data_IF_340534385582
#
_entry.id   IF_340534385582
#
_cell.length_a   1.000
_cell.length_b   1.000
_cell.length_c   1.000
_cell.angle_alpha   90.00
_cell.angle_beta   90.00
_cell.angle_gamma   90.00
#
_symmetry.space_group_name_H-M   'P 1'
#
loop_
_entity.id
_entity.type
_entity.pdbx_description
1 polymer ?
#
# COMPACT_ATOMS: atom_id res chain seq x y z
N UNK A 1 -18.20 16.37 6.39
CA UNK A 1 -18.16 15.88 5.14
C UNK A 1 -17.11 16.88 4.53
N UNK A 2 -15.39 16.37 4.89
CA UNK A 2 -14.52 16.83 4.01
C UNK A 2 -14.40 16.47 2.67
N UNK A 3 -14.85 17.54 1.91
CA UNK A 3 -14.89 17.21 0.61
C UNK A 3 -13.56 17.38 0.54
N UNK A 4 -12.78 15.78 -0.77
CA UNK A 4 -11.86 16.03 -1.04
C UNK A 4 -11.68 16.76 -2.26
N UNK A 5 -11.54 17.89 -2.36
CA UNK A 5 -11.20 18.52 -3.73
C UNK A 5 -9.77 17.89 -4.25
N UNK A 6 -10.25 17.00 -5.36
CA UNK A 6 -8.82 16.79 -6.19
C UNK A 6 -9.15 17.93 -6.94
N UNK A 7 -8.15 18.83 -6.64
CA UNK A 7 -7.23 19.38 -7.73
C UNK A 7 -6.88 18.78 -9.00
N UNK A 8 -7.50 18.43 -9.95
CA UNK A 8 -7.36 17.79 -11.34
C UNK A 8 -6.76 19.46 -11.98
N UNK A 9 -5.20 19.62 -12.08
CA UNK A 9 -4.32 19.74 -13.07
C UNK A 9 -4.94 20.12 -14.68
N UNK A 10 -5.82 20.75 -14.96
CA UNK A 10 -6.72 20.46 -16.20
C UNK A 10 -5.33 20.53 -17.40
N UNK A 11 -4.66 19.68 -17.45
CA UNK A 11 -3.76 19.35 -18.60
C UNK A 11 -4.73 19.48 -20.18
N UNK A 12 -5.78 19.98 -19.93
CA UNK A 12 -7.09 19.80 -21.18
C UNK A 12 -6.76 20.23 -21.96
N UNK A 13 -5.43 20.64 -22.59
CA UNK A 13 -5.63 21.77 -23.44
C UNK A 13 -4.17 21.27 -24.39
N UNK A 14 -3.44 20.06 -23.71
CA UNK A 14 -2.36 19.20 -24.56
C UNK A 14 -2.65 18.25 -25.51
N UNK A 15 -4.10 18.05 -25.98
CA UNK A 15 -4.21 17.60 -26.94
C UNK A 15 -3.31 17.40 -28.19
N UNK A 16 -2.79 18.42 -28.61
CA UNK A 16 -1.88 18.44 -29.57
C UNK A 16 -0.41 18.97 -29.16
N UNK A 17 -0.24 19.41 -27.88
CA UNK A 17 0.98 19.67 -27.58
C UNK A 17 2.44 18.32 -27.91
N UNK A 18 3.35 18.84 -29.25
CA UNK A 18 4.83 18.29 -28.91
C UNK A 18 5.17 17.63 -27.85
N UNK A 19 5.41 16.58 -27.69
CA UNK A 19 6.37 16.05 -26.43
C UNK A 19 7.40 16.41 -25.32
N UNK A 20 8.11 17.38 -26.76
CA UNK A 20 9.07 18.61 -26.03
C UNK A 20 8.61 19.60 -25.85
N UNK A 21 7.58 20.28 -26.20
CA UNK A 21 7.39 21.45 -25.29
C UNK A 21 6.06 20.89 -24.33
N UNK A 22 5.73 19.52 -24.36
CA UNK A 22 5.58 18.98 -22.73
C UNK A 22 6.31 19.54 -21.70
N UNK A 23 7.55 18.71 -21.83
CA UNK A 23 8.74 18.72 -20.82
C UNK A 23 9.05 20.28 -20.56
N UNK A 24 9.17 21.23 -21.27
CA UNK A 24 9.16 22.56 -21.16
C UNK A 24 8.24 23.17 -20.27
N UNK A 25 7.26 22.95 -20.41
CA UNK A 25 5.65 23.72 -20.37
C UNK A 25 6.13 22.69 -18.98
N UNK A 26 6.31 21.78 -18.18
CA UNK A 26 6.54 21.17 -16.62
C UNK A 26 7.10 21.57 -15.93
N UNK A 27 8.74 22.14 -17.22
CA UNK A 27 9.66 22.78 -15.69
C UNK A 27 9.89 23.83 -15.68
N UNK A 28 8.94 24.85 -16.31
CA UNK A 28 8.48 26.42 -16.55
C UNK A 28 7.72 26.63 -15.44
N UNK A 29 6.92 25.28 -15.31
CA UNK A 29 5.79 25.20 -14.09
C UNK A 29 5.99 24.94 -12.84
N UNK A 30 7.24 23.79 -12.68
CA UNK A 30 7.82 23.74 -11.88
C UNK A 30 8.97 25.34 -11.00
N UNK A 31 9.18 25.56 -12.03
CA UNK A 31 10.37 26.64 -11.64
C UNK A 31 8.99 27.77 -10.57
N UNK A 32 8.07 28.17 -11.49
CA UNK A 32 7.13 29.01 -10.64
C UNK A 32 6.51 28.42 -9.23
N UNK A 33 6.44 27.00 -9.05
CA UNK A 33 6.07 26.83 -7.77
C UNK A 33 7.15 26.60 -6.49
N UNK A 34 8.28 27.05 -7.53
CA UNK A 34 9.61 27.18 -6.70
C UNK A 34 9.95 28.41 -6.16
N UNK A 35 9.75 29.63 -6.89
CA UNK A 35 9.78 30.59 -6.44
C UNK A 35 9.05 31.06 -5.64
N UNK A 36 7.69 30.09 -5.67
CA UNK A 36 6.93 31.05 -3.89
C UNK A 36 6.92 30.05 -2.96
N UNK A 37 8.27 29.59 -3.28
CA UNK A 37 8.59 28.81 -1.89
C UNK A 37 8.02 27.37 -1.55
N UNK A 38 7.26 26.80 -2.82
CA UNK A 38 6.45 25.24 -2.65
C UNK A 38 7.53 24.39 -3.14
N UNK A 39 7.59 23.04 -2.28
CA UNK A 39 8.54 22.01 -3.15
C UNK A 39 7.20 21.31 -3.76
N UNK A 40 7.70 20.46 -4.91
CA UNK A 40 6.62 19.54 -5.69
C UNK A 40 7.21 18.03 -5.48
N UNK A 41 6.05 17.70 -5.47
CA UNK A 41 6.38 15.75 -5.39
C UNK A 41 5.43 15.17 -5.97
N UNK A 42 6.26 14.28 -6.93
CA UNK A 42 5.43 13.61 -8.16
C UNK A 42 5.24 11.62 -6.76
N UNK A 43 4.43 11.17 -6.72
CA UNK A 43 4.22 10.38 -6.24
C UNK A 43 3.80 9.36 -7.40
N UNK A 44 3.85 7.86 -7.58
CA UNK A 44 3.86 7.20 -8.26
C UNK A 44 3.71 5.62 -7.38
N UNK A 45 2.13 5.60 -7.70
CA UNK A 45 1.92 4.18 -7.38
C UNK A 45 1.90 2.63 -8.01
N UNK A 46 2.30 1.78 -7.73
CA UNK A 46 2.04 0.96 -8.84
C UNK A 46 3.07 0.59 -9.68
N UNK A 47 4.27 1.26 -9.26
CA UNK A 47 5.50 1.52 -10.17
C UNK A 47 5.94 0.42 -10.56
N UNK A 48 5.76 -0.40 -10.37
CA UNK A 48 6.21 -1.90 -10.97
C UNK A 48 5.28 -2.11 -12.31
N UNK A 49 4.79 -1.48 -12.24
CA UNK A 49 3.43 -1.81 -13.76
C UNK A 49 3.85 -0.92 -14.85
N UNK A 50 5.09 0.31 -14.56
CA UNK A 50 5.39 1.09 -15.97
C UNK A 50 6.09 0.32 -16.36
N UNK A 51 6.10 0.81 -17.96
CA UNK A 51 7.04 0.67 -18.57
C UNK A 51 8.31 0.66 -18.17
N UNK A 52 9.46 0.28 -19.27
CA UNK A 52 10.78 1.05 -19.30
C UNK A 52 11.03 2.53 -20.05
N UNK A 53 10.10 2.66 -20.78
CA UNK A 53 10.11 3.83 -21.25
C UNK A 53 9.32 5.57 -20.27
N UNK A 54 8.87 4.88 -19.27
CA UNK A 54 7.90 5.45 -18.55
C UNK A 54 9.01 6.28 -17.60
N UNK A 55 9.86 4.72 -16.99
CA UNK A 55 10.94 4.51 -15.93
C UNK A 55 11.92 5.66 -16.39
N UNK A 56 12.13 5.57 -17.97
CA UNK A 56 13.25 6.48 -18.10
C UNK A 56 12.88 7.92 -18.42
N UNK A 57 11.21 8.19 -18.76
CA UNK A 57 10.80 9.48 -18.62
C UNK A 57 10.94 10.16 -17.36
N UNK A 58 10.59 9.15 -16.16
CA UNK A 58 10.76 9.55 -14.79
C UNK A 58 12.02 10.28 -14.66
N UNK A 59 13.15 9.56 -14.74
CA UNK A 59 14.57 9.63 -14.37
C UNK A 59 15.08 10.85 -15.16
N UNK A 60 14.25 11.54 -16.50
CA UNK A 60 14.56 12.59 -16.83
C UNK A 60 13.78 13.79 -16.36
N UNK A 61 12.85 13.76 -15.93
CA UNK A 61 12.31 14.47 -14.89
C UNK A 61 12.66 14.48 -13.51
N UNK A 62 13.14 13.78 -12.43
CA UNK A 62 14.12 13.74 -11.41
C UNK A 62 15.58 14.44 -11.47
N UNK A 63 15.68 14.87 -13.00
CA UNK A 63 16.83 15.92 -13.73
C UNK A 63 16.36 17.39 -13.44
N UNK A 64 15.36 17.69 -13.39
CA UNK A 64 14.47 19.06 -13.59
C UNK A 64 15.26 19.84 -12.12
N UNK A 65 16.39 20.27 -12.62
CA UNK A 65 16.82 21.21 -11.62
C UNK A 65 17.39 22.47 -11.99
N UNK A 66 17.45 23.45 -10.84
CA UNK A 66 17.76 24.37 -10.95
C UNK A 66 19.40 24.41 -10.66
N UNK A 67 20.14 25.96 -10.90
CA UNK A 67 21.53 26.05 -10.27
C UNK A 67 21.67 25.61 -8.57
N UNK A 68 20.66 25.66 -7.77
CA UNK A 68 20.59 25.67 -6.26
C UNK A 68 20.20 24.61 -6.13
N UNK A 69 18.71 23.75 -6.49
CA UNK A 69 17.62 23.49 -6.15
C UNK A 69 16.88 22.37 -7.06
N UNK A 70 16.72 21.26 -6.52
CA UNK A 70 15.73 19.95 -7.14
C UNK A 70 14.26 20.58 -7.49
N UNK A 71 13.87 20.52 -8.52
CA UNK A 71 12.45 21.45 -8.91
C UNK A 71 11.70 19.83 -8.94
N UNK A 72 11.70 18.86 -8.50
CA UNK A 72 10.68 17.26 -8.64
C UNK A 72 11.41 16.54 -7.69
N UNK A 73 11.02 16.33 -6.59
CA UNK A 73 10.87 14.71 -5.69
C UNK A 73 10.38 13.88 -6.20
N UNK A 74 10.75 12.72 -6.88
CA UNK A 74 10.19 11.66 -6.89
C UNK A 74 10.02 10.57 -5.96
N UNK A 75 8.69 10.05 -6.03
CA UNK A 75 8.39 8.77 -4.92
C UNK A 75 7.90 7.49 -5.89
N UNK A 76 8.49 6.64 -5.86
CA UNK A 76 7.91 5.45 -6.41
C UNK A 76 7.45 4.38 -5.35
N UNK A 77 6.19 4.19 -5.10
CA UNK A 77 5.85 2.76 -4.37
C UNK A 77 5.43 1.80 -5.56
N UNK A 78 5.50 0.58 -4.61
CA UNK A 78 5.73 -0.42 -6.06
C UNK A 78 5.68 -2.08 -5.24
N UNK A 79 5.49 -2.94 -5.79
CA UNK A 79 5.68 -4.67 -5.34
C UNK A 79 7.19 -4.80 -5.05
N UNK A 80 7.86 -5.77 -4.97
CA UNK A 80 9.50 -6.08 -4.83
C UNK A 80 10.07 -6.33 -6.23
N UNK A 81 8.76 -6.64 -7.26
CA UNK A 81 9.36 -6.90 -8.84
C UNK A 81 9.63 -5.43 -9.35
N UNK A 82 9.32 -4.74 -8.38
CA UNK A 82 9.79 -3.04 -8.96
C UNK A 82 11.35 -2.89 -8.75
N UNK A 83 11.91 -3.58 -7.39
CA UNK A 83 13.50 -3.58 -6.92
C UNK A 83 13.88 -4.55 -7.67
N UNK A 84 13.52 -5.87 -7.80
CA UNK A 84 14.13 -6.18 -9.02
C UNK A 84 14.16 -6.02 -10.63
N UNK A 85 13.20 -5.20 -10.77
CA UNK A 85 13.54 -4.22 -12.09
C UNK A 85 14.49 -3.24 -12.40
N UNK A 86 14.34 -2.52 -11.03
CA UNK A 86 15.72 -1.38 -11.07
C UNK A 86 17.31 -2.40 -11.06
N UNK A 87 17.21 -3.45 -10.36
CA UNK A 87 18.61 -4.28 -10.83
C UNK A 87 19.26 -4.15 -11.80
N UNK A 88 18.37 -4.69 -13.08
CA UNK A 88 18.47 -4.53 -14.35
C UNK A 88 19.45 -3.86 -14.71
N UNK A 89 20.95 -4.05 -15.91
CA UNK A 89 21.61 -3.63 -16.57
C UNK A 89 20.56 -1.99 -16.84
N UNK A 90 20.29 -1.79 -17.35
CA UNK A 90 19.14 -0.61 -18.17
C UNK A 90 18.41 0.15 -17.57
N UNK A 91 18.08 0.07 -16.33
CA UNK A 91 17.85 0.80 -15.31
C UNK A 91 19.03 1.54 -14.07
N UNK A 92 20.36 1.10 -14.82
CA UNK A 92 21.33 1.31 -13.78
C UNK A 92 21.70 3.08 -13.64
N UNK A 93 21.68 3.53 -14.13
CA UNK A 93 20.99 5.26 -14.12
C UNK A 93 20.17 5.93 -13.30
N UNK A 94 18.81 5.07 -13.24
CA UNK A 94 17.67 5.35 -12.47
C UNK A 94 18.20 4.98 -11.14
N UNK A 95 18.54 3.44 -11.12
CA UNK A 95 18.98 3.39 -9.67
C UNK A 95 19.84 4.37 -8.76
N UNK A 96 20.91 4.50 -9.44
CA UNK A 96 21.74 5.20 -8.75
C UNK A 96 21.57 7.51 -8.84
N UNK A 97 20.42 7.06 -8.72
CA UNK A 97 19.47 8.73 -8.80
C UNK A 97 18.69 8.17 -7.04
N UNK A 98 18.49 7.09 -6.96
CA UNK A 98 17.47 6.67 -5.64
C UNK A 98 18.13 6.94 -4.20
N UNK A 99 17.81 7.96 -3.65
CA UNK A 99 18.93 8.56 -2.28
C UNK A 99 18.26 7.77 -1.18
N UNK A 100 16.87 7.29 -1.39
CA UNK A 100 16.01 6.37 -0.26
C UNK A 100 15.55 5.42 -0.47
N UNK A 101 15.61 3.97 -0.11
CA UNK A 101 14.89 2.99 -0.36
C UNK A 101 14.34 2.54 1.07
N UNK A 102 13.35 2.25 0.60
CA UNK A 102 12.74 1.41 2.31
C UNK A 102 11.51 0.38 1.62
N UNK A 103 11.66 -0.69 2.30
CA UNK A 103 10.92 -2.05 2.23
C UNK A 103 10.13 -1.78 3.40
N UNK A 104 8.37 -2.06 3.38
CA UNK A 104 7.51 -1.99 4.38
C UNK A 104 7.04 -3.78 4.44
N UNK A 105 8.07 -4.14 5.78
CA UNK A 105 7.41 -5.10 6.47
C UNK A 105 6.12 -5.75 6.90
N UNK A 106 5.58 -6.99 7.58
CA UNK A 106 4.41 -7.62 7.64
C UNK A 106 4.46 -6.75 9.14
N UNK A 107 3.10 -6.59 9.65
CA UNK A 107 2.78 -6.72 11.02
C UNK A 107 3.51 -7.44 12.09
N UNK A 108 4.56 -7.42 13.08
CA UNK A 108 4.43 -8.39 13.96
C UNK A 108 3.08 -8.80 15.14
N UNK A 109 3.72 -9.35 15.82
CA UNK A 109 2.19 -9.82 16.75
C UNK A 109 1.41 -8.70 17.47
N UNK A 110 2.47 -7.95 18.11
CA UNK A 110 1.96 -7.15 18.80
C UNK A 110 1.14 -5.51 18.31
N UNK A 111 1.77 -5.69 17.01
CA UNK A 111 1.20 -4.25 16.14
C UNK A 111 -0.17 -5.02 15.63
N UNK A 112 -0.19 -6.20 14.66
CA UNK A 112 -0.81 -6.74 14.38
C UNK A 112 -2.41 -6.59 15.52
N UNK A 113 -2.31 -6.98 16.65
CA UNK A 113 -3.25 -7.07 17.58
C UNK A 113 -3.69 -6.02 17.83
N UNK A 114 -2.93 -5.11 17.91
CA UNK A 114 -2.86 -3.50 18.25
C UNK A 114 -3.53 -2.64 16.91
N UNK A 115 -3.39 -3.28 15.87
CA UNK A 115 -3.95 -2.89 14.03
C UNK A 115 -5.71 -3.16 14.04
N UNK A 116 -5.92 -4.57 14.60
CA UNK A 116 -7.41 -5.05 14.92
C UNK A 116 -8.11 -4.50 15.84
N UNK A 117 -7.43 -4.40 16.72
CA UNK A 117 -8.48 -3.37 18.09
C UNK A 117 -8.32 -1.86 17.77
N UNK A 118 -7.84 -1.38 17.06
CA UNK A 118 -7.59 0.17 16.45
C UNK A 118 -8.99 -0.07 15.79
N UNK A 119 -8.85 -0.68 14.27
CA UNK A 119 -9.93 -0.69 13.76
C UNK A 119 -11.36 -0.97 14.06
N UNK A 120 -11.12 -2.33 14.86
CA UNK A 120 -12.34 -2.06 15.91
C UNK A 120 -13.10 -1.30 16.34
N UNK A 121 -12.37 -0.62 17.31
CA UNK A 121 -12.83 0.77 18.39
C UNK A 121 -13.30 1.55 17.06
N UNK A 122 -12.68 2.01 15.91
CA UNK A 122 -13.14 2.78 15.46
C UNK A 122 -14.52 2.89 14.51
N UNK A 123 -14.98 1.36 14.19
CA UNK A 123 -16.04 1.36 13.62
C UNK A 123 -17.43 0.99 14.60
N UNK A 124 -17.02 1.01 15.87
CA UNK A 124 -18.12 1.35 16.72
C UNK A 124 -17.63 0.64 18.06
N UNK A 125 -16.38 0.91 18.73
CA UNK A 125 -16.20 0.32 20.31
C UNK A 125 -16.14 -1.21 20.16
N UNK A 126 -15.72 -2.24 18.99
CA UNK A 126 -16.11 -3.81 19.01
C UNK A 126 -14.65 -4.55 19.10
N UNK A 127 -13.24 -3.91 20.19
CA UNK A 127 -12.35 -4.47 20.49
C UNK A 127 -12.45 -5.98 21.15
N UNK A 128 -13.82 -5.74 22.03
CA UNK A 128 -13.99 -7.24 22.77
C UNK A 128 -14.79 -7.97 21.78
N UNK A 129 -15.25 -7.64 20.53
CA UNK A 129 -15.88 -8.42 19.54
C UNK A 129 -14.75 -10.03 19.16
N UNK A 130 -13.48 -9.87 19.13
CA UNK A 130 -12.74 -11.14 18.89
C UNK A 130 -11.96 -10.87 20.30
N UNK A 131 -12.09 -12.84 20.93
CA UNK A 131 -10.78 -12.88 21.82
C UNK A 131 -9.34 -12.63 21.41
N UNK A 132 -7.94 -12.59 22.42
CA UNK A 132 -6.81 -12.48 21.96
C UNK A 132 -6.58 -13.87 21.18
N UNK A 133 -6.68 -14.52 21.76
CA UNK A 133 -6.42 -15.89 20.97
C UNK A 133 -7.12 -16.20 19.61
N UNK A 134 -8.32 -15.54 19.16
CA UNK A 134 -8.85 -15.52 18.20
C UNK A 134 -7.90 -14.33 17.28
N UNK A 135 -7.42 -13.40 17.41
CA UNK A 135 -6.73 -11.67 17.19
C UNK A 135 -5.31 -12.81 16.81
N UNK A 136 -4.46 -13.26 17.63
CA UNK A 136 -3.35 -13.88 17.11
C UNK A 136 -3.39 -15.07 16.42
N UNK A 137 -4.40 -15.83 16.21
CA UNK A 137 -4.87 -16.77 15.07
C UNK A 137 -4.38 -16.32 13.37
N UNK A 138 -5.88 -14.94 13.65
CA UNK A 138 -5.78 -14.47 12.66
C UNK A 138 -4.60 -13.39 12.29
N UNK A 139 -3.96 -13.14 12.89
CA UNK A 139 -2.23 -12.35 12.92
C UNK A 139 -1.68 -13.51 11.83
N UNK A 140 -1.87 -14.92 12.87
CA UNK A 140 -1.03 -16.19 12.13
C UNK A 140 -1.60 -16.27 10.78
N UNK A 141 -2.90 -16.76 10.48
CA UNK A 141 -3.41 -16.58 9.37
C UNK A 141 -2.71 -15.94 8.06
N UNK A 142 -2.68 -14.84 8.34
CA UNK A 142 -2.54 -13.38 7.81
C UNK A 142 -1.00 -13.17 7.38
N UNK A 143 -0.32 -14.05 7.89
CA UNK A 143 1.48 -13.63 8.22
C UNK A 143 1.62 -12.16 8.37
N UNK A 144 0.60 -11.83 9.10
CA UNK A 144 0.85 -10.02 9.59
C UNK A 144 0.55 -9.07 8.25
N UNK A 145 0.06 -9.32 7.21
CA UNK A 145 -0.32 -8.70 6.32
C UNK A 145 -1.55 -7.83 6.51
N UNK A 146 -1.52 -6.64 6.50
CA UNK A 146 -2.89 -5.67 6.76
C UNK A 146 -3.97 -5.88 6.20
N UNK A 147 -4.02 -6.38 4.85
CA UNK A 147 -5.03 -6.63 3.98
C UNK A 147 -5.65 -8.41 4.43
N UNK A 148 -4.72 -8.61 4.67
CA UNK A 148 -5.10 -10.35 4.88
C UNK A 148 -6.42 -10.70 6.22
N UNK A 149 -5.67 -9.90 6.89
CA UNK A 149 -6.00 -9.65 8.61
C UNK A 149 -7.30 -8.60 8.32
N UNK A 150 -7.92 -7.95 7.79
CA UNK A 150 -8.77 -7.15 7.42
C UNK A 150 -10.30 -8.42 6.57
N UNK A 151 -9.46 -8.92 5.68
CA UNK A 151 -10.59 -10.01 4.87
C UNK A 151 -10.92 -10.75 6.12
N UNK A 152 -10.25 -11.82 6.52
CA UNK A 152 -10.21 -12.36 7.92
C UNK A 152 -11.18 -12.42 8.56
N UNK A 153 -10.90 -10.97 9.52
CA UNK A 153 -11.59 -10.21 10.39
C UNK A 153 -13.15 -10.13 9.76
N UNK A 154 -13.28 -9.05 8.85
CA UNK A 154 -14.48 -9.14 8.23
C UNK A 154 -15.37 -10.44 7.24
N UNK A 155 -14.93 -11.75 7.04
CA UNK A 155 -15.42 -12.49 6.45
C UNK A 155 -15.63 -13.32 8.05
N UNK A 156 -15.23 -13.34 9.34
CA UNK A 156 -15.68 -13.83 10.48
C UNK A 156 -16.75 -13.01 10.58
N UNK A 157 -17.03 -11.77 10.99
CA UNK A 157 -17.80 -10.90 11.47
C UNK A 157 -19.33 -11.53 10.23
N UNK A 158 -19.28 -11.42 9.19
CA UNK A 158 -20.17 -11.74 8.36
C UNK A 158 -20.99 -13.45 8.71
N UNK A 159 -20.08 -14.40 9.04
CA UNK A 159 -20.36 -15.83 9.02
C UNK A 159 -21.05 -15.40 10.53
N UNK A 160 -20.58 -14.48 11.70
CA UNK A 160 -21.39 -14.95 12.85
C UNK A 160 -22.48 -13.98 12.75
N UNK A 161 -22.62 -13.55 11.50
CA UNK A 161 -23.86 -12.29 11.55
C UNK A 161 -24.86 -13.12 11.15
N UNK A 162 -24.39 -14.16 10.09
CA UNK A 162 -25.48 -15.00 9.26
C UNK A 162 -25.78 -16.49 10.22
N UNK A 163 -25.26 -16.55 11.19
CA UNK A 163 -25.28 -17.42 12.31
C UNK A 163 -26.36 -16.81 13.47
N UNK A 164 -26.59 -15.12 13.44
CA UNK A 164 -27.54 -14.76 14.44
C UNK A 164 -26.74 -14.55 15.45
N UNK A 165 -24.74 -14.74 15.57
CA UNK A 165 -24.78 -14.65 16.76
C UNK A 165 -24.11 -13.42 17.28
N UNK A 166 -24.22 -12.68 18.51
CA UNK A 166 -23.74 -11.73 18.71
C UNK A 166 -22.17 -11.67 19.51
N UNK A 167 -21.57 -12.83 19.42
CA UNK A 167 -19.89 -13.23 19.84
C UNK A 167 -19.38 -13.49 18.76
N UNK A 168 -18.28 -13.78 18.26
CA UNK A 168 -17.41 -14.66 17.33
C UNK A 168 -16.95 -15.55 17.92
N UNK A 169 -17.31 -16.66 17.64
CA UNK A 169 -17.28 -18.21 17.86
C UNK A 169 -15.42 -18.49 17.29
N UNK A 170 -15.01 -19.61 17.99
CA UNK A 170 -13.71 -20.15 16.57
C UNK A 170 -14.50 -20.74 15.62
N UNK A 171 -15.39 -20.80 15.16
CA UNK A 171 -15.38 -22.00 14.54
C UNK A 171 -15.97 -20.93 12.91
N UNK A 172 -16.40 -19.31 13.51
CA UNK A 172 -16.33 -18.26 12.54
C UNK A 172 -15.03 -17.97 12.24
N UNK A 173 -13.93 -17.95 12.90
CA UNK A 173 -12.74 -17.43 12.39
C UNK A 173 -11.93 -18.19 11.75
N UNK A 174 -12.21 -20.23 12.03
CA UNK A 174 -11.89 -21.18 11.15
C UNK A 174 -11.80 -20.81 9.94
N UNK A 175 -13.58 -20.90 9.97
CA UNK A 175 -14.27 -20.76 8.35
C UNK A 175 -13.75 -19.54 7.52
N UNK A 176 -13.50 -18.33 8.07
CA UNK A 176 -12.73 -17.12 7.35
C UNK A 176 -11.31 -17.65 7.05
N UNK A 177 -10.91 -18.05 7.88
CA UNK A 177 -9.11 -18.16 7.52
C UNK A 177 -9.25 -19.27 6.29
N UNK A 178 -9.80 -20.14 6.17
CA UNK A 178 -10.26 -21.24 5.05
C UNK A 178 -10.23 -20.59 3.77
N UNK A 179 -11.02 -19.65 3.63
CA UNK A 179 -12.36 -19.02 2.75
C UNK A 179 -11.21 -17.99 1.98
N UNK A 180 -10.76 -17.61 3.14
CA UNK A 180 -9.76 -16.69 2.32
C UNK A 180 -8.38 -16.86 1.60
N UNK A 181 -8.29 -16.48 0.44
CA UNK A 181 -7.28 -16.98 -0.28
C UNK A 181 -5.51 -16.07 0.21
N UNK A 182 -4.74 -16.88 0.03
CA UNK A 182 -2.96 -16.51 0.37
C UNK A 182 -3.29 -16.26 1.72
N UNK A 183 -4.40 -16.51 2.69
CA UNK A 183 -4.15 -17.14 4.15
C UNK A 183 -3.49 -18.35 4.37
N UNK A 184 -2.27 -18.73 5.45
CA UNK A 184 -2.10 -19.90 5.90
C UNK A 184 -3.12 -20.54 6.51
N UNK A 185 -3.66 -21.59 6.18
CA UNK A 185 -5.13 -22.52 6.60
C UNK A 185 -4.46 -23.19 8.09
N UNK A 186 -5.38 -22.96 9.14
CA UNK A 186 -5.20 -23.79 10.12
C UNK A 186 -5.71 -25.39 10.01
N UNK A 187 -4.82 -26.55 10.11
CA UNK A 187 -4.87 -28.01 10.31
C UNK A 187 -6.23 -28.31 11.00
N UNK A 188 -6.32 -27.81 12.32
CA UNK A 188 -7.72 -28.19 13.12
C UNK A 188 -8.37 -26.60 13.54
N UNK A 189 -9.75 -27.23 13.95
CA UNK A 189 -10.89 -26.57 14.05
C UNK A 189 -10.65 -25.85 15.10
N UNK A 190 -10.36 -25.90 16.47
CA UNK A 190 -10.05 -25.31 18.00
C UNK A 190 -8.75 -25.27 18.12
N UNK A 191 -8.64 -23.88 18.45
CA UNK A 191 -7.81 -22.35 18.92
C UNK A 191 -6.64 -22.99 19.73
N UNK A 192 -6.54 -24.02 20.16
CA UNK A 192 -5.55 -24.48 21.17
C UNK A 192 -4.47 -25.45 20.43
N UNK A 193 -5.31 -26.42 19.34
CA UNK A 193 -4.61 -27.21 18.28
C UNK A 193 -4.42 -26.60 16.71
N UNK A 194 -4.38 -25.67 16.79
CA UNK A 194 -4.56 -24.57 15.47
C UNK A 194 -2.84 -25.19 14.97
N UNK A 195 -2.78 -26.57 13.91
CA UNK A 195 -1.23 -26.92 13.74
C UNK A 195 -1.33 -25.88 12.71
N UNK A 196 0.00 -25.07 11.88
CA UNK A 196 -0.18 -24.64 11.08
C UNK A 196 0.39 -25.47 9.87
N UNK A 197 -0.22 -25.39 8.80
CA UNK A 197 1.25 -25.93 7.39
C UNK A 197 1.90 -24.76 6.91
N UNK A 198 3.22 -25.17 6.93
CA UNK A 198 4.62 -24.39 6.09
C UNK A 198 3.75 -24.03 4.89
N UNK A 199 3.60 -23.16 4.13
CA UNK A 199 3.13 -23.17 2.56
C UNK A 199 4.68 -23.43 1.70
#
# INVERSE_FOLDING_TARGET
QLHRRQRQMCIRDSKNADPLNVVELIQERLISIRSVGKRTVLIVDEAQALSFEALETLRLFGNLETEKDKLLQLVLFGQPELEERLLSHNLRQFRQRITFNCELRTLNLDEGVAYMDNRLNKAGNGAHIFSIEQKKAIWRSASGVPRLINQICHKSLLTAFNDRCTLIKNQHVYAAMHDTLDACKPKFKTPIFWGWSRS
#
